data_IF_312598094218
#
_entry.id   IF_312598094218
#
_cell.length_a   1.000
_cell.length_b   1.000
_cell.length_c   1.000
_cell.angle_alpha   90.00
_cell.angle_beta   90.00
_cell.angle_gamma   90.00
#
_symmetry.space_group_name_H-M   'P 1'
#
loop_
_entity.id
_entity.type
_entity.pdbx_description
1 polymer ?
#
# COMPACT_ATOMS: atom_id res chain seq x y z
N UNK A 1 57.11 -12.21 0.81
CA UNK A 1 55.86 -12.09 1.14
C UNK A 1 55.15 -12.48 -0.07
N UNK A 2 54.38 -13.95 -0.11
CA UNK A 2 53.12 -14.37 -1.10
C UNK A 2 51.86 -13.61 -1.02
N UNK A 3 51.35 -13.35 -1.65
CA UNK A 3 50.30 -12.32 -1.96
C UNK A 3 48.91 -12.75 -1.09
N UNK A 4 48.74 -12.62 -0.25
CA UNK A 4 47.62 -13.20 0.85
C UNK A 4 46.52 -13.71 -0.29
N UNK A 5 45.97 -12.72 -1.18
CA UNK A 5 44.68 -13.25 -1.98
C UNK A 5 45.27 -14.42 -2.56
N UNK A 6 46.38 -15.23 -3.24
CA UNK A 6 46.52 -15.97 -3.98
C UNK A 6 47.23 -16.83 -3.35
N UNK A 7 47.42 -17.00 -2.12
CA UNK A 7 47.14 -18.08 -0.53
C UNK A 7 46.12 -18.64 -0.51
N UNK A 8 44.94 -18.01 -0.71
CA UNK A 8 43.60 -17.80 0.30
C UNK A 8 43.13 -18.63 -1.38
N UNK A 9 43.18 -18.57 -2.26
CA UNK A 9 42.99 -18.95 -3.64
C UNK A 9 42.75 -20.49 -3.77
N UNK A 10 44.38 -20.90 -3.43
CA UNK A 10 45.04 -21.70 -3.41
C UNK A 10 44.46 -22.78 -2.37
N UNK A 11 44.04 -22.19 -1.38
CA UNK A 11 43.17 -23.09 0.02
C UNK A 11 42.63 -23.41 -0.27
N UNK A 12 41.41 -22.34 -1.59
CA UNK A 12 39.98 -22.50 -1.32
C UNK A 12 39.60 -23.06 -2.68
N UNK A 13 40.77 -24.26 -3.58
CA UNK A 13 40.53 -24.70 -4.73
C UNK A 13 41.01 -26.22 -4.06
N UNK A 14 41.82 -26.51 -2.58
CA UNK A 14 41.65 -27.77 -1.87
C UNK A 14 40.47 -27.98 -0.93
N UNK A 15 40.08 -27.03 -0.35
CA UNK A 15 38.94 -26.68 0.63
C UNK A 15 37.43 -26.16 -0.11
N UNK A 16 36.88 -26.54 -1.57
CA UNK A 16 35.97 -25.86 -2.44
C UNK A 16 34.72 -25.75 -1.67
N UNK A 17 34.38 -26.59 -0.68
CA UNK A 17 33.43 -26.69 0.40
C UNK A 17 33.18 -25.83 1.65
N UNK A 18 34.50 -24.99 2.02
CA UNK A 18 34.61 -24.63 3.51
C UNK A 18 34.08 -23.32 2.90
N UNK A 19 32.55 -22.60 3.56
CA UNK A 19 32.31 -21.68 3.40
C UNK A 19 33.02 -20.26 3.74
N UNK A 20 33.07 -20.60 5.64
CA UNK A 20 34.07 -19.91 5.98
C UNK A 20 35.53 -19.30 5.23
N UNK A 21 36.05 -20.09 4.56
CA UNK A 21 37.28 -19.89 4.00
C UNK A 21 36.75 -18.83 2.70
N UNK A 22 35.78 -19.12 1.69
CA UNK A 22 35.62 -18.43 0.83
C UNK A 22 35.18 -17.23 1.24
N UNK A 23 34.34 -17.33 2.14
CA UNK A 23 34.01 -15.29 2.63
C UNK A 23 35.31 -15.17 3.12
N UNK A 24 36.24 -15.10 3.92
CA UNK A 24 37.33 -14.58 4.11
C UNK A 24 38.28 -14.45 2.73
N UNK A 25 38.35 -15.30 1.71
CA UNK A 25 38.82 -14.50 0.43
C UNK A 25 37.79 -13.39 -0.61
N UNK A 26 36.39 -13.88 -0.33
CA UNK A 26 35.85 -12.26 -0.49
C UNK A 26 36.07 -11.34 0.26
N UNK A 27 36.02 -11.27 1.53
CA UNK A 27 36.84 -10.01 2.16
C UNK A 27 37.30 -9.18 1.79
N UNK A 28 38.82 -10.20 1.66
CA UNK A 28 40.03 -9.80 0.98
C UNK A 28 39.87 -9.08 -0.36
N UNK A 29 39.30 -9.78 -1.71
CA UNK A 29 38.57 -9.50 -2.78
C UNK A 29 38.31 -7.87 -2.70
N UNK A 30 37.16 -8.00 -1.66
CA UNK A 30 36.49 -6.62 -1.26
C UNK A 30 37.06 -5.26 -1.33
N UNK A 31 38.53 -5.90 -0.22
CA UNK A 31 39.25 -4.54 0.57
C UNK A 31 40.27 -4.37 -0.51
N UNK A 32 40.54 -4.91 -1.64
CA UNK A 32 41.44 -5.09 -2.81
C UNK A 32 40.53 -4.46 -4.04
N UNK A 33 39.39 -4.25 -3.96
CA UNK A 33 38.57 -3.36 -4.84
C UNK A 33 37.99 -4.37 -5.67
N UNK A 34 38.07 -5.44 -5.76
CA UNK A 34 38.10 -6.47 -6.56
C UNK A 34 36.27 -6.91 -6.31
N UNK A 35 35.66 -6.01 -5.93
CA UNK A 35 34.12 -6.29 -5.37
C UNK A 35 33.90 -7.60 -6.52
N UNK A 36 33.61 -7.55 -8.38
CA UNK A 36 32.90 -9.15 -8.81
C UNK A 36 33.57 -10.24 -8.58
N UNK A 37 34.68 -10.43 -7.91
CA UNK A 37 35.13 -11.28 -7.68
C UNK A 37 34.88 -11.75 -6.06
N UNK A 38 34.83 -10.63 -5.35
CA UNK A 38 34.59 -10.77 -4.20
C UNK A 38 32.72 -11.33 -4.10
N UNK A 39 31.90 -10.91 -4.81
CA UNK A 39 30.44 -11.28 -5.25
C UNK A 39 30.24 -13.13 -5.49
N UNK A 40 31.42 -13.44 -6.44
CA UNK A 40 31.24 -14.71 -6.67
C UNK A 40 31.69 -15.68 -5.34
N UNK A 41 32.90 -14.86 -4.80
CA UNK A 41 33.16 -16.27 -3.52
C UNK A 41 32.09 -16.12 -2.41
N UNK A 42 31.63 -15.08 -2.44
CA UNK A 42 30.44 -14.80 -0.95
C UNK A 42 29.27 -15.45 -1.32
N UNK A 43 28.37 -15.25 -3.03
CA UNK A 43 27.70 -16.72 -3.75
C UNK A 43 27.64 -17.78 -3.09
N UNK A 44 28.92 -18.31 -3.61
CA UNK A 44 29.43 -19.82 -3.05
C UNK A 44 29.52 -20.29 -1.47
N UNK A 45 30.34 -18.83 -0.76
CA UNK A 45 29.65 -19.45 0.80
C UNK A 45 28.43 -19.25 1.16
N UNK A 46 27.49 -18.13 0.67
CA UNK A 46 26.38 -18.17 1.52
C UNK A 46 25.36 -19.46 0.62
N UNK A 47 25.62 -20.16 -0.13
CA UNK A 47 25.21 -21.43 -1.18
C UNK A 47 25.58 -22.78 -0.16
N UNK A 48 26.82 -22.30 0.64
CA UNK A 48 27.06 -23.55 1.88
C UNK A 48 26.37 -23.50 3.51
N UNK A 49 26.37 -21.64 3.29
CA UNK A 49 26.32 -22.07 4.78
C UNK A 49 25.43 -20.22 4.78
N UNK A 50 24.09 -20.91 4.51
CA UNK A 50 23.11 -19.49 4.80
C UNK A 50 22.78 -18.72 5.65
N UNK A 51 23.20 -17.36 5.78
CA UNK A 51 23.35 -16.24 6.58
C UNK A 51 22.87 -15.24 6.75
N UNK A 52 22.08 -14.51 7.55
CA UNK A 52 22.16 -12.66 7.07
C UNK A 52 22.88 -12.34 7.36
N UNK A 53 23.68 -12.46 8.21
CA UNK A 53 25.41 -11.37 7.87
C UNK A 53 25.72 -12.11 6.74
N UNK A 54 25.79 -12.93 6.09
CA UNK A 54 26.88 -13.13 4.91
C UNK A 54 25.60 -12.69 3.92
N UNK A 55 24.26 -12.63 4.04
CA UNK A 55 23.35 -11.66 2.91
C UNK A 55 23.48 -10.01 2.95
N UNK A 56 23.89 -9.05 3.92
CA UNK A 56 24.18 -8.06 4.34
C UNK A 56 25.36 -7.92 3.51
N UNK A 57 26.60 -8.67 3.75
CA UNK A 57 27.71 -8.55 3.25
C UNK A 57 27.19 -8.06 1.29
N UNK A 58 26.87 -9.78 1.22
CA UNK A 58 26.87 -9.93 -0.40
C UNK A 58 26.33 -8.33 -0.84
N UNK A 59 24.87 -7.78 -0.37
CA UNK A 59 24.01 -6.80 -0.30
C UNK A 59 25.17 -5.41 -0.36
N UNK A 60 26.09 -5.03 0.37
CA UNK A 60 26.75 -3.86 0.27
C UNK A 60 27.97 -4.24 -1.55
N UNK A 61 28.08 -5.13 -1.25
CA UNK A 61 28.76 -5.28 -2.56
C UNK A 61 28.57 -4.99 -3.78
N UNK A 62 26.83 -5.28 -3.76
CA UNK A 62 26.29 -5.21 -4.80
C UNK A 62 25.93 -3.52 -4.62
N UNK A 63 25.72 -2.96 -3.63
CA UNK A 63 25.63 -1.45 -3.55
C UNK A 63 26.41 -0.96 -4.18
N UNK A 64 27.75 -1.16 -3.90
CA UNK A 64 29.14 -0.53 -4.22
C UNK A 64 29.34 -0.54 -5.49
N UNK A 65 28.90 -1.78 -6.73
CA UNK A 65 28.81 -1.91 -7.97
C UNK A 65 27.94 -1.27 -8.48
N UNK A 66 26.84 -0.61 -7.78
CA UNK A 66 25.22 0.18 -8.57
C UNK A 66 24.61 -1.01 -8.87
N UNK A 67 24.17 -1.94 -8.08
CA UNK A 67 23.79 -3.04 -8.64
C UNK A 67 21.97 -3.08 -7.53
N UNK A 68 21.77 -1.92 -7.36
CA UNK A 68 20.74 -1.65 -6.16
C UNK A 68 19.00 -2.53 -6.17
N UNK A 69 18.65 -3.36 -7.03
CA UNK A 69 18.13 -3.89 -7.26
C UNK A 69 18.21 -5.53 -6.69
N UNK A 70 19.84 -5.98 -6.94
CA UNK A 70 19.78 -7.42 -6.32
C UNK A 70 20.30 -6.84 -5.07
N UNK A 71 20.77 -5.96 -4.58
CA UNK A 71 21.32 -5.44 -3.00
C UNK A 71 19.67 -5.31 -2.35
N UNK A 72 18.26 -4.41 -2.60
CA UNK A 72 17.03 -4.81 -2.38
C UNK A 72 16.75 -6.20 -1.68
N UNK A 73 16.55 -7.06 -2.87
CA UNK A 73 16.45 -8.23 -2.41
C UNK A 73 16.77 -8.97 -1.33
N UNK A 74 18.46 -8.48 -1.28
CA UNK A 74 18.63 -9.60 -0.21
C UNK A 74 18.62 -9.24 1.18
N UNK A 75 18.39 -7.43 1.40
CA UNK A 75 18.20 -6.67 2.40
C UNK A 75 16.76 -7.01 2.77
N UNK A 76 16.22 -6.81 1.77
CA UNK A 76 14.21 -7.52 2.48
C UNK A 76 14.13 -8.88 2.96
N UNK A 77 14.60 -9.65 2.19
CA UNK A 77 14.91 -11.37 3.19
C UNK A 77 15.28 -11.10 4.24
N UNK A 78 16.45 -10.14 4.83
CA UNK A 78 16.84 -9.93 6.02
C UNK A 78 16.19 -9.30 7.08
N UNK A 79 15.12 -8.10 6.66
CA UNK A 79 14.56 -7.72 6.92
C UNK A 79 13.06 -8.32 7.43
N UNK A 80 12.78 -8.96 6.14
CA UNK A 80 11.41 -10.23 6.78
C UNK A 80 11.74 -11.23 7.95
N UNK A 81 13.33 -11.84 7.66
CA UNK A 81 13.18 -12.78 8.97
C UNK A 81 13.51 -12.27 10.42
N UNK A 82 12.87 -11.27 10.47
CA UNK A 82 13.11 -10.20 11.99
C UNK A 82 14.75 -8.94 11.99
N UNK A 83 14.80 -8.93 10.88
CA UNK A 83 15.73 -7.77 10.58
C UNK A 83 17.04 -7.47 11.45
N UNK A 84 17.55 -6.66 11.34
CA UNK A 84 18.97 -5.97 12.06
C UNK A 84 19.25 -5.08 11.77
N UNK A 85 19.95 -3.77 12.45
CA UNK A 85 19.63 -2.57 12.89
C UNK A 85 20.90 -2.20 11.21
N UNK A 86 21.72 -3.11 10.80
CA UNK A 86 22.52 -2.96 9.67
C UNK A 86 21.45 -3.64 8.47
N UNK A 87 20.63 -3.75 8.12
CA UNK A 87 19.90 -3.88 7.62
C UNK A 87 18.85 -3.30 7.56
N UNK A 88 18.47 -2.23 7.83
CA UNK A 88 18.06 -1.07 8.09
C UNK A 88 18.66 -0.40 7.57
N UNK A 89 19.91 -0.14 8.29
CA UNK A 89 20.60 1.26 7.52
C UNK A 89 20.95 0.63 6.04
N UNK A 90 21.05 0.02 5.64
CA UNK A 90 21.29 -1.00 4.46
C UNK A 90 20.00 -0.30 3.07
N UNK A 91 18.70 -0.72 4.02
CA UNK A 91 17.72 -0.22 3.31
C UNK A 91 17.52 1.30 2.59
N UNK A 92 18.30 2.46 4.16
CA UNK A 92 18.46 3.65 3.92
C UNK A 92 19.12 3.84 2.89
N UNK A 93 20.10 3.44 2.28
CA UNK A 93 21.06 3.56 1.21
C UNK A 93 20.30 3.23 0.06
N UNK A 94 19.49 2.11 0.19
CA UNK A 94 19.00 1.63 -1.06
C UNK A 94 17.69 2.70 -1.28
N UNK A 95 17.12 3.04 -0.10
CA UNK A 95 15.91 4.15 -0.62
C UNK A 95 16.61 5.47 -1.31
N UNK A 96 17.30 6.45 -0.43
CA UNK A 96 18.01 7.10 -0.87
C UNK A 96 18.12 6.97 -2.23
N UNK A 97 19.14 6.18 -3.02
CA UNK A 97 19.40 5.87 -4.45
C UNK A 97 18.18 5.62 -5.01
N UNK A 98 17.28 5.64 -4.62
CA UNK A 98 15.90 5.41 -5.69
C UNK A 98 15.25 7.03 -5.71
N UNK A 99 15.42 7.78 -4.56
CA UNK A 99 15.33 9.01 -4.05
C UNK A 99 14.06 9.35 -3.02
N UNK A 100 13.87 8.19 -2.83
CA UNK A 100 12.18 8.20 -1.82
C UNK A 100 13.77 8.19 -0.61
N UNK A 101 13.59 9.73 -0.45
CA UNK A 101 14.02 10.29 0.96
C UNK A 101 13.64 10.52 2.21
N UNK A 102 12.21 10.06 2.20
CA UNK A 102 11.15 9.85 3.42
C UNK A 102 11.39 8.18 3.98
N UNK A 103 11.42 7.26 3.03
CA UNK A 103 11.48 6.03 3.47
C UNK A 103 13.15 5.83 3.96
N UNK A 104 13.64 6.38 3.08
CA UNK A 104 15.44 6.71 3.53
C UNK A 104 15.55 7.00 5.12
N UNK A 105 15.08 8.67 5.32
CA UNK A 105 15.11 8.61 6.37
C UNK A 105 14.18 7.99 8.03
N UNK A 106 13.28 7.25 7.37
CA UNK A 106 13.07 6.52 8.26
C UNK A 106 13.67 5.10 8.57
N UNK A 107 14.22 4.46 7.64
CA UNK A 107 14.73 3.34 7.53
C UNK A 107 16.18 3.94 8.40
N UNK A 108 16.58 5.17 8.03
CA UNK A 108 18.14 5.55 9.00
C UNK A 108 17.62 5.68 10.57
N UNK A 109 16.96 6.22 10.55
CA UNK A 109 16.05 6.41 12.46
C UNK A 109 15.81 5.10 13.12
N UNK A 110 15.34 4.12 12.37
CA UNK A 110 15.27 3.16 12.93
C UNK A 110 15.92 2.01 13.37
N UNK A 111 17.60 1.93 12.02
CA UNK A 111 18.68 2.06 12.46
C UNK A 111 19.30 2.13 13.54
N UNK A 112 19.71 4.01 13.81
CA UNK A 112 20.37 4.24 15.11
C UNK A 112 19.52 3.45 15.96
N UNK A 113 18.10 3.87 16.02
CA UNK A 113 17.11 3.85 17.18
C UNK A 113 17.49 2.46 17.77
N UNK A 114 17.94 1.32 17.34
CA UNK A 114 18.39 -0.04 17.41
C UNK A 114 19.63 -0.11 17.60
N UNK A 115 20.33 0.34 17.20
CA UNK A 115 22.38 0.64 17.69
C UNK A 115 22.58 1.78 17.17
N UNK A 116 23.17 2.82 18.16
CA UNK A 116 23.57 4.18 17.91
C UNK A 116 25.01 3.90 17.07
N UNK A 117 25.72 3.09 17.37
CA UNK A 117 26.94 2.85 17.01
C UNK A 117 26.93 3.25 15.58
N UNK A 118 25.56 3.01 14.76
CA UNK A 118 25.76 2.96 13.38
C UNK A 118 25.26 4.29 13.04
N UNK A 119 25.38 4.86 13.62
CA UNK A 119 24.69 6.83 13.27
C UNK A 119 26.52 6.84 12.05
N UNK A 120 25.99 7.52 10.69
CA UNK A 120 26.61 7.06 9.75
C UNK A 120 26.19 9.38 9.43
N UNK A 121 27.55 10.12 9.82
CA UNK A 121 27.30 11.81 9.93
C UNK A 121 27.02 11.77 8.12
N UNK A 122 27.65 11.21 7.41
CA UNK A 122 27.05 11.66 5.54
C UNK A 122 26.05 11.30 5.37
N UNK A 123 25.62 10.14 5.64
CA UNK A 123 24.32 9.62 5.30
C UNK A 123 23.39 10.40 6.23
N UNK A 124 23.95 10.75 7.30
CA UNK A 124 22.50 11.63 8.41
C UNK A 124 22.55 13.57 7.56
N UNK A 125 23.25 13.96 6.93
CA UNK A 125 23.76 14.96 6.55
C UNK A 125 23.57 14.88 4.95
N UNK A 126 22.87 14.09 4.16
CA UNK A 126 22.34 13.85 2.77
C UNK A 126 20.62 13.64 3.57
N UNK A 127 20.27 13.32 4.45
CA UNK A 127 19.02 13.17 4.51
C UNK A 127 17.99 14.26 5.04
N UNK A 128 18.70 15.45 5.69
CA UNK A 128 18.23 16.61 6.10
C UNK A 128 17.72 17.13 4.81
N UNK A 129 16.48 17.44 5.50
CA UNK A 129 16.03 18.56 4.37
C UNK A 129 16.65 20.36 4.22
N UNK A 130 16.45 20.68 2.88
CA UNK A 130 16.83 22.08 2.75
C UNK A 130 16.43 22.71 3.44
N UNK A 131 16.70 23.46 4.85
CA UNK A 131 15.89 24.25 5.78
C UNK A 131 16.31 24.30 7.01
N UNK A 132 17.04 23.36 7.51
CA UNK A 132 16.79 23.00 9.07
C UNK A 132 18.66 23.17 8.88
N UNK A 133 19.15 24.02 9.56
CA UNK A 133 20.66 24.15 10.08
C UNK A 133 21.01 23.82 11.61
N UNK A 134 21.51 22.91 11.53
CA UNK A 134 22.49 22.72 12.67
C UNK A 134 22.91 23.35 13.93
N UNK A 135 22.35 23.30 15.21
CA UNK A 135 22.83 23.90 16.10
C UNK A 135 21.91 23.77 17.43
N UNK A 136 21.24 23.43 18.14
CA UNK A 136 21.92 23.77 19.38
C UNK A 136 21.23 22.34 20.40
N UNK A 137 22.18 22.76 21.44
CA UNK A 137 22.72 21.83 22.59
C UNK A 137 21.80 21.16 23.32
N UNK A 138 21.66 19.88 23.05
CA UNK A 138 20.79 18.95 24.91
C UNK A 138 20.80 19.21 25.55
N UNK A 139 20.11 19.91 26.49
CA UNK A 139 19.64 19.84 27.50
C UNK A 139 18.50 18.90 28.27
N UNK A 140 19.09 18.36 29.26
CA UNK A 140 17.94 17.59 29.91
C UNK A 140 16.76 18.17 30.39
N UNK A 141 15.89 17.88 29.71
CA UNK A 141 14.56 18.37 30.50
C UNK A 141 13.01 16.94 30.55
N UNK A 142 12.24 16.69 31.36
CA UNK A 142 11.83 15.66 31.61
C UNK A 142 10.87 15.06 30.42
N UNK A 143 10.97 13.81 30.41
CA UNK A 143 10.00 13.09 29.58
C UNK A 143 9.13 13.46 28.32
N UNK A 144 9.66 13.26 27.12
CA UNK A 144 9.07 13.60 26.05
C UNK A 144 7.79 12.39 25.94
N UNK A 145 7.00 12.80 25.85
CA UNK A 145 5.48 11.83 25.23
C UNK A 145 5.91 11.69 23.72
N UNK A 146 5.56 10.37 23.68
CA UNK A 146 5.70 10.13 22.25
C UNK A 146 4.65 10.64 21.20
N UNK A 147 5.66 11.16 20.60
CA UNK A 147 4.97 12.35 19.03
C UNK A 147 4.43 10.97 18.22
N UNK A 148 3.41 10.26 18.21
CA UNK A 148 2.57 9.88 17.22
C UNK A 148 2.28 11.17 15.91
N UNK A 149 2.81 10.59 14.52
CA UNK A 149 2.73 12.01 13.49
C UNK A 149 1.20 11.78 13.67
N UNK A 150 0.52 13.11 13.71
CA UNK A 150 -0.94 13.59 14.06
C UNK A 150 -1.14 13.06 12.00
N UNK A 151 -1.87 12.05 11.69
CA UNK A 151 -2.47 12.15 10.70
C UNK A 151 -3.39 13.46 10.42
N UNK A 152 -3.06 14.62 9.41
CA UNK A 152 -3.98 15.11 9.58
C UNK A 152 -4.82 15.18 8.59
N UNK A 153 -5.87 15.52 9.79
CA UNK A 153 -7.28 15.70 8.36
C UNK A 153 -7.74 15.67 7.45
N UNK A 154 -7.45 15.47 5.96
CA UNK A 154 -7.37 16.18 4.76
C UNK A 154 -8.78 16.66 4.45
N UNK A 155 -9.25 18.13 4.40
CA UNK A 155 -10.53 18.50 4.13
C UNK A 155 -10.60 18.00 2.74
N UNK A 156 -11.15 16.87 2.34
CA UNK A 156 -11.20 16.69 0.34
C UNK A 156 -11.96 17.86 0.00
N UNK A 157 -11.73 17.91 -1.19
CA UNK A 157 -12.25 18.88 -2.55
C UNK A 157 -13.13 17.85 -3.35
N UNK A 158 -13.00 16.50 -3.39
CA UNK A 158 -13.48 15.73 -4.17
C UNK A 158 -15.06 15.32 -3.65
N UNK A 159 -15.70 15.16 -4.43
CA UNK A 159 -17.07 15.15 -4.72
C UNK A 159 -17.49 13.97 -5.39
N UNK A 160 -18.85 13.43 -5.46
CA UNK A 160 -19.59 12.51 -6.38
C UNK A 160 -18.96 12.77 -8.08
N UNK A 161 -19.65 14.54 -8.03
CA UNK A 161 -19.18 14.74 -9.65
C UNK A 161 -17.55 14.49 -10.03
N UNK A 162 -16.78 14.09 -9.31
CA UNK A 162 -15.52 14.01 -9.67
C UNK A 162 -15.38 12.60 -9.99
N UNK A 163 -15.97 11.50 -9.22
CA UNK A 163 -16.36 10.19 -9.57
C UNK A 163 -17.19 9.48 -10.98
N UNK A 164 -16.62 9.29 -11.58
CA UNK A 164 -16.96 9.46 -12.94
C UNK A 164 -18.57 7.94 -13.22
N UNK A 165 -19.72 7.86 -13.42
CA UNK A 165 -20.49 7.18 -13.64
C UNK A 165 -20.82 6.66 -12.06
N UNK A 166 -20.85 5.46 -11.86
CA UNK A 166 -21.68 4.35 -10.80
C UNK A 166 -23.19 5.19 -9.67
N UNK A 167 -23.42 5.79 -10.66
CA UNK A 167 -25.10 6.76 -10.39
C UNK A 167 -25.74 5.36 -9.32
N UNK A 168 -25.84 4.06 -9.36
CA UNK A 168 -26.23 3.09 -8.50
C UNK A 168 -25.74 2.97 -7.39
N UNK A 169 -24.30 2.92 -7.36
CA UNK A 169 -23.40 3.14 -6.10
C UNK A 169 -23.54 4.58 -5.03
N UNK A 170 -23.55 5.64 -6.15
CA UNK A 170 -23.91 6.75 -5.25
C UNK A 170 -25.10 6.84 -4.58
N UNK A 171 -25.84 6.37 -5.62
CA UNK A 171 -27.52 6.62 -4.80
C UNK A 171 -27.65 5.95 -3.63
N UNK A 172 -27.07 4.52 -3.56
CA UNK A 172 -27.04 3.87 -2.45
C UNK A 172 -26.48 3.80 -1.19
N UNK A 173 -25.36 4.85 -1.38
CA UNK A 173 -24.37 5.84 -0.62
C UNK A 173 -25.18 6.89 0.06
N UNK A 174 -25.67 7.63 -1.07
CA UNK A 174 -26.82 8.34 -0.67
C UNK A 174 -28.06 8.28 0.61
N UNK A 175 -28.31 6.91 0.49
CA UNK A 175 -29.20 6.67 0.59
C UNK A 175 -29.05 5.65 2.45
N UNK A 176 -27.98 5.24 1.95
CA UNK A 176 -27.62 4.23 3.34
C UNK A 176 -26.35 4.80 4.01
N UNK A 177 -25.61 6.01 3.91
CA UNK A 177 -25.12 6.95 4.74
C UNK A 177 -25.26 8.78 4.99
N UNK A 178 -24.81 9.03 3.40
CA UNK A 178 -25.16 11.03 3.62
C UNK A 178 -26.95 11.01 4.33
N UNK A 179 -27.73 10.51 3.73
CA UNK A 179 -29.00 11.07 4.47
C UNK A 179 -29.30 10.78 5.73
N UNK A 180 -28.61 9.02 6.54
CA UNK A 180 -28.59 9.33 8.17
C UNK A 180 -27.94 10.12 8.57
N UNK A 181 -26.82 10.30 8.34
CA UNK A 181 -25.95 11.34 8.94
C UNK A 181 -26.77 12.97 9.09
N UNK A 182 -27.28 13.52 7.80
CA UNK A 182 -27.62 14.73 7.40
C UNK A 182 -28.75 14.72 8.25
N UNK A 183 -30.02 13.46 8.28
CA UNK A 183 -31.05 13.83 8.75
C UNK A 183 -31.48 12.71 10.12
N UNK A 184 -30.41 12.83 11.04
CA UNK A 184 -30.80 11.71 12.01
C UNK A 184 -32.06 11.82 12.97
N UNK A 185 -32.70 12.96 13.18
CA UNK A 185 -33.92 12.67 13.87
C UNK A 185 -35.45 12.22 12.88
N UNK A 186 -34.98 12.25 11.31
CA UNK A 186 -36.04 11.25 10.96
C UNK A 186 -35.66 9.63 11.19
N UNK A 187 -34.41 9.16 11.15
CA UNK A 187 -33.95 8.14 11.40
C UNK A 187 -34.89 7.36 12.42
N UNK A 188 -34.67 8.42 13.73
CA UNK A 188 -34.87 8.39 15.10
C UNK A 188 -36.05 7.97 14.84
N UNK A 189 -36.56 8.77 14.49
CA UNK A 189 -38.46 8.93 14.71
C UNK A 189 -38.61 7.16 13.69
N UNK A 190 -38.38 6.55 13.11
CA UNK A 190 -38.39 5.43 12.54
C UNK A 190 -37.80 3.87 13.38
N UNK A 191 -36.89 4.41 14.69
CA UNK A 191 -36.36 3.58 15.32
C UNK A 191 -34.67 3.09 14.40
N UNK A 192 -34.60 3.57 13.67
CA UNK A 192 -33.09 3.51 13.08
C UNK A 192 -31.77 4.60 13.83
N UNK A 193 -31.09 4.23 14.21
CA UNK A 193 -29.45 4.74 13.97
C UNK A 193 -28.85 5.61 13.05
N UNK A 194 -28.41 6.74 13.60
CA UNK A 194 -27.51 7.30 11.74
C UNK A 194 -26.67 6.92 12.24
N UNK A 195 -25.79 5.95 13.16
CA UNK A 195 -24.51 5.41 13.34
C UNK A 195 -23.96 3.99 12.59
N UNK A 196 -22.61 3.90 12.67
CA UNK A 196 -22.96 2.41 12.08
C UNK A 196 -21.57 2.83 11.00
N UNK A 197 -20.69 1.33 10.52
CA UNK A 197 -19.53 1.30 10.02
C UNK A 197 -20.11 0.99 8.53
N UNK A 198 -19.60 1.03 6.81
CA UNK A 198 -19.85 1.15 6.24
C UNK A 198 -18.58 0.35 5.29
N UNK A 199 -18.84 -1.06 4.86
CA UNK A 199 -17.86 -1.95 3.90
C UNK A 199 -18.22 -1.58 2.64
N UNK A 200 -17.50 -1.06 1.93
CA UNK A 200 -17.09 -1.37 0.19
C UNK A 200 -16.35 -2.39 0.33
N UNK A 201 -17.11 -2.85 -1.00
CA UNK A 201 -16.06 -4.16 -1.53
C UNK A 201 -16.29 -4.52 -2.78
N UNK A 202 -15.27 -4.77 -3.36
CA UNK A 202 -15.63 -5.40 -5.15
C UNK A 202 -13.82 -5.45 -5.42
N UNK A 203 -13.63 -5.41 -7.11
CA UNK A 203 -12.47 -5.66 -7.60
C UNK A 203 -11.63 -4.75 -7.19
N UNK A 204 -10.11 -4.95 -7.05
CA UNK A 204 -8.92 -4.42 -7.68
C UNK A 204 -9.30 -3.24 -8.02
N UNK A 205 -8.86 -2.24 -8.16
CA UNK A 205 -8.54 -0.79 -8.96
C UNK A 205 -9.89 -0.62 -9.47
N UNK A 206 -11.19 -0.37 -8.59
CA UNK A 206 -12.30 -0.04 -9.06
C UNK A 206 -12.75 1.27 -8.24
N UNK A 207 -12.11 2.00 -7.15
CA UNK A 207 -12.10 3.08 -6.95
C UNK A 207 -12.51 3.16 -6.24
N UNK A 208 -12.84 2.07 -5.18
CA UNK A 208 -13.31 2.16 -3.38
C UNK A 208 -12.68 3.52 -2.42
N UNK A 209 -11.41 3.32 -2.83
CA UNK A 209 -10.83 4.67 -1.92
C UNK A 209 -11.01 5.84 -2.55
N UNK A 210 -11.85 5.92 -3.69
CA UNK A 210 -12.20 7.32 -4.57
C UNK A 210 -13.65 7.98 -3.79
N UNK A 211 -14.26 6.62 -3.72
CA UNK A 211 -15.46 6.68 -3.65
C UNK A 211 -15.76 7.27 -2.09
N UNK A 212 -15.13 6.37 -1.15
CA UNK A 212 -15.05 6.68 0.38
C UNK A 212 -14.76 8.49 0.53
N UNK A 213 -13.19 9.04 0.04
CA UNK A 213 -12.95 9.96 -0.65
C UNK A 213 -14.30 10.98 -1.21
N UNK A 214 -14.49 11.23 -2.08
CA UNK A 214 -15.89 11.81 -2.28
C UNK A 214 -17.14 11.44 -1.50
N UNK A 215 -17.84 10.54 -1.06
CA UNK A 215 -18.14 10.13 0.09
C UNK A 215 -18.33 11.33 1.77
N UNK A 216 -16.87 11.77 2.14
CA UNK A 216 -16.49 12.66 2.90
C UNK A 216 -16.32 13.90 2.23
N UNK A 217 -16.13 14.58 1.50
CA UNK A 217 -16.51 15.57 0.53
C UNK A 217 -18.39 15.78 0.34
N UNK A 218 -18.85 15.11 0.27
CA UNK A 218 -20.37 15.65 0.13
C UNK A 218 -20.87 14.98 1.48
N UNK A 219 -20.34 14.94 2.84
CA UNK A 219 -20.74 14.86 3.57
C UNK A 219 -19.82 16.13 4.72
N UNK A 220 -19.14 17.08 3.50
CA UNK A 220 -18.43 18.29 3.67
C UNK A 220 -17.41 18.07 5.40
N UNK A 221 -17.27 16.44 5.74
CA UNK A 221 -16.37 16.12 6.66
C UNK A 221 -15.03 16.04 6.13
N UNK A 222 -14.27 16.06 7.43
CA UNK A 222 -13.27 15.78 7.22
C UNK A 222 -12.79 14.47 6.94
N UNK A 223 -11.38 13.68 6.01
CA UNK A 223 -10.98 12.12 5.79
C UNK A 223 -9.59 11.94 5.95
N UNK A 224 -9.84 10.98 7.04
CA UNK A 224 -8.76 10.29 7.75
C UNK A 224 -8.26 9.20 7.07
N UNK A 225 -7.54 8.87 6.37
CA UNK A 225 -6.85 7.62 5.85
C UNK A 225 -6.21 6.72 6.72
N UNK A 226 -6.47 5.88 7.37
CA UNK A 226 -5.53 4.36 7.49
C UNK A 226 -5.58 3.76 6.84
N UNK A 227 -4.16 3.00 6.74
CA UNK A 227 -3.46 2.18 6.13
C UNK A 227 -3.20 1.11 7.07
N UNK A 228 -3.70 -0.07 6.86
CA UNK A 228 -3.94 -1.56 7.72
C UNK A 228 -2.09 -1.77 7.97
N UNK A 229 -1.32 -1.30 7.31
CA UNK A 229 0.11 -1.59 7.56
C UNK A 229 0.47 -0.54 8.36
N UNK A 230 0.06 0.40 8.98
CA UNK A 230 0.61 1.66 10.07
C UNK A 230 -0.29 1.12 11.15
N UNK A 231 -1.42 0.53 10.69
CA UNK A 231 -2.08 0.14 12.09
C UNK A 231 -0.95 -1.43 12.84
N UNK A 232 -0.55 -2.13 11.52
CA UNK A 232 -0.09 -3.45 11.75
C UNK A 232 1.65 -3.34 11.97
N UNK A 233 2.46 -2.22 11.84
CA UNK A 233 3.41 -2.05 11.71
C UNK A 233 3.74 -1.29 12.93
N UNK A 234 2.74 -1.08 13.64
CA UNK A 234 2.82 -0.33 15.09
C UNK A 234 2.81 -1.73 16.04
N UNK A 235 2.98 -3.05 15.93
CA UNK A 235 3.08 -3.97 16.39
C UNK A 235 3.82 -4.43 17.70
N UNK A 236 4.85 -3.49 18.01
CA UNK A 236 5.30 -4.27 19.61
C UNK A 236 5.15 -3.62 20.54
N UNK A 237 3.36 -3.37 21.14
CA UNK A 237 3.40 -3.23 22.40
C UNK A 237 2.52 -2.06 22.38
N UNK A 238 2.24 -0.67 21.27
CA UNK A 238 1.43 0.27 21.56
C UNK A 238 0.33 0.31 20.68
N UNK A 239 0.05 -0.89 19.51
CA UNK A 239 -1.01 -0.46 19.00
C UNK A 239 -2.59 -0.48 19.26
N UNK A 240 -2.92 -0.78 20.36
CA UNK A 240 -4.00 -0.58 21.03
C UNK A 240 -4.11 0.81 21.70
N UNK A 241 -3.21 1.19 22.20
CA UNK A 241 -3.35 3.22 22.74
C UNK A 241 -3.76 3.66 21.26
N UNK A 242 -2.61 3.48 20.33
CA UNK A 242 -2.29 3.82 19.07
C UNK A 242 -4.08 3.79 18.48
N UNK A 243 -4.53 2.94 18.16
CA UNK A 243 -5.75 2.61 17.82
C UNK A 243 -7.05 3.34 18.10
N UNK A 244 -6.62 3.46 19.30
CA UNK A 244 -7.58 4.07 20.42
C UNK A 244 -7.19 5.73 20.26
N UNK A 245 -6.27 6.03 20.34
CA UNK A 245 -5.85 7.38 19.84
C UNK A 245 -6.32 7.97 18.64
N UNK A 246 -6.29 7.38 17.47
CA UNK A 246 -6.68 7.27 15.87
C UNK A 246 -8.24 7.70 16.25
N UNK A 247 -8.74 6.65 16.91
CA UNK A 247 -10.42 7.07 17.19
C UNK A 247 -10.85 8.10 17.83
N UNK A 248 -9.89 8.90 18.92
CA UNK A 248 -10.00 9.69 19.77
C UNK A 248 -9.63 11.07 19.05
N UNK A 249 -8.76 11.21 18.04
CA UNK A 249 -8.54 11.71 17.33
C UNK A 249 -9.54 12.41 16.01
N UNK A 250 -10.19 11.05 15.49
CA UNK A 250 -11.08 11.27 14.87
C UNK A 250 -12.29 11.93 15.46
N UNK A 251 -12.80 11.90 16.50
CA UNK A 251 -14.02 12.37 17.54
C UNK A 251 -13.21 14.01 17.74
N UNK A 252 -12.16 14.13 18.14
CA UNK A 252 -11.91 15.80 18.57
C UNK A 252 -11.87 16.69 17.15
N UNK A 253 -11.69 16.06 15.62
CA UNK A 253 -11.55 16.94 14.60
C UNK A 253 -13.12 17.16 13.87
N UNK A 254 -14.11 16.47 14.72
CA UNK A 254 -15.67 17.42 14.07
C UNK A 254 -15.93 16.20 13.60
N UNK A 255 -17.04 16.50 12.57
CA UNK A 255 -17.23 15.52 11.67
C UNK A 255 -16.27 14.69 10.62
N UNK A 256 -15.99 13.63 10.35
CA UNK A 256 -14.69 13.04 10.46
C UNK A 256 -15.03 11.98 9.71
N UNK A 257 -14.38 11.44 8.61
CA UNK A 257 -14.94 10.14 7.97
C UNK A 257 -13.58 9.42 8.50
N UNK A 258 -13.67 8.18 8.91
CA UNK A 258 -12.21 7.46 9.16
C UNK A 258 -12.00 6.48 8.02
N UNK A 259 -11.38 6.19 7.22
CA UNK A 259 -11.27 5.19 5.97
C UNK A 259 -10.25 4.21 6.38
N UNK A 260 -10.55 2.90 6.52
CA UNK A 260 -10.00 1.43 6.39
C UNK A 260 -9.58 0.53 5.19
N UNK A 261 -8.35 1.27 4.49
CA UNK A 261 -8.57 0.35 3.34
C UNK A 261 -7.69 -1.13 3.39
N UNK A 262 -8.24 -2.26 2.82
CA UNK A 262 -6.99 -3.53 2.92
C UNK A 262 -7.92 -4.25 4.29
N UNK A 263 -9.14 -4.31 4.89
CA UNK A 263 -9.83 -4.74 6.25
C UNK A 263 -9.32 -6.20 6.17
N UNK A 264 -9.69 -6.61 4.80
CA UNK A 264 -9.14 -8.46 4.81
C UNK A 264 -8.05 -8.86 5.31
N UNK A 265 -7.10 -8.18 5.65
CA UNK A 265 -5.60 -8.72 5.27
C UNK A 265 -5.61 -8.52 6.98
N UNK A 266 -6.83 -8.07 7.61
CA UNK A 266 -7.15 -8.59 9.52
C UNK A 266 -7.70 -9.62 9.22
N UNK A 267 -8.72 -10.19 8.73
CA UNK A 267 -8.95 -11.90 8.43
C UNK A 267 -7.90 -12.70 7.98
N UNK A 268 -7.02 -12.78 6.70
CA UNK A 268 -6.31 -13.19 6.69
C UNK A 268 -5.32 -14.10 7.50
N UNK A 269 -5.07 -13.11 8.42
CA UNK A 269 -3.88 -13.44 9.68
C UNK A 269 -4.70 -14.04 10.86
N UNK A 270 -6.07 -14.40 10.77
CA UNK A 270 -6.58 -14.84 11.89
C UNK A 270 -6.26 -16.29 12.03
N UNK A 271 -6.55 -16.90 11.40
CA UNK A 271 -6.44 -18.44 10.78
C UNK A 271 -5.14 -19.20 11.07
N UNK A 272 -3.84 -17.95 11.12
CA UNK A 272 -2.85 -18.27 11.56
C UNK A 272 -2.26 -18.50 12.63
N UNK A 273 -3.05 -17.49 13.28
CA UNK A 273 -2.53 -16.84 14.59
C UNK A 273 -3.39 -17.60 16.08
N UNK A 274 -2.78 -18.26 16.27
CA UNK A 274 -3.08 -19.15 17.21
C UNK A 274 -3.32 -18.88 18.42
N UNK A 275 -2.21 -17.86 18.79
CA UNK A 275 -1.62 -16.84 19.80
C UNK A 275 -0.94 -15.70 19.56
N UNK A 276 -1.73 -14.81 19.34
CA UNK A 276 -0.80 -13.31 19.30
C UNK A 276 -1.32 -12.06 19.04
N UNK A 277 -0.27 -10.86 19.34
CA UNK A 277 -0.87 -9.36 19.33
C UNK A 277 -1.97 -8.96 18.59
N UNK A 278 -1.83 -9.61 17.37
CA UNK A 278 -2.99 -9.28 16.14
C UNK A 278 -4.52 -9.87 16.49
N UNK A 279 -4.63 -10.60 17.16
CA UNK A 279 -6.11 -11.05 17.93
C UNK A 279 -6.49 -9.94 18.82
N UNK A 280 -5.49 -9.30 19.44
CA UNK A 280 -5.97 -8.46 20.78
C UNK A 280 -6.48 -7.31 20.17
N UNK A 281 -5.05 -6.26 18.82
CA UNK A 281 -5.83 -5.38 18.14
C UNK A 281 -7.08 -5.65 17.36
N UNK A 282 -7.51 -6.99 16.40
CA UNK A 282 -8.57 -7.08 16.21
C UNK A 282 -9.77 -6.72 17.28
N UNK A 283 -9.88 -7.31 18.28
CA UNK A 283 -10.48 -6.96 19.64
C UNK A 283 -10.78 -5.59 19.96
N UNK A 284 -9.35 -5.23 20.64
CA UNK A 284 -9.68 -3.27 20.29
C UNK A 284 -10.41 -2.70 19.32
N UNK A 285 -10.34 -2.98 17.69
CA UNK A 285 -10.44 -2.58 16.95
C UNK A 285 -12.47 -2.73 16.56
N UNK A 286 -12.72 -3.90 17.12
CA UNK A 286 -14.08 -3.97 17.05
C UNK A 286 -14.74 -3.54 18.41
N UNK A 287 -14.21 -3.12 19.23
CA UNK A 287 -14.87 -2.49 20.55
C UNK A 287 -14.65 -0.99 20.56
N UNK A 288 -13.79 -0.40 19.53
CA UNK A 288 -14.14 1.10 18.73
C UNK A 288 -14.93 1.12 17.74
N UNK A 289 -15.27 0.14 17.13
CA UNK A 289 -16.57 0.42 16.13
C UNK A 289 -17.71 0.24 17.25
N UNK A 290 -17.79 -0.52 17.77
CA UNK A 290 -19.25 -0.73 19.05
C UNK A 290 -19.15 0.72 19.71
N UNK A 291 -18.14 1.26 20.24
CA UNK A 291 -18.00 2.97 20.45
C UNK A 291 -18.53 3.58 19.77
N UNK A 292 -18.22 4.17 18.13
CA UNK A 292 -18.84 4.79 17.17
C UNK A 292 -20.27 4.57 17.46
N UNK A 293 -20.91 3.36 17.08
CA UNK A 293 -22.41 3.27 16.89
C UNK A 293 -22.91 3.33 18.46
N UNK A 294 -22.33 3.94 19.55
CA UNK A 294 -23.41 3.98 20.95
C UNK A 294 -23.42 5.86 21.08
N UNK A 295 -22.14 6.24 20.43
CA UNK A 295 -21.96 7.06 20.79
C UNK A 295 -22.09 8.61 19.71
N UNK A 296 -22.54 8.19 18.66
CA UNK A 296 -23.38 8.87 17.13
C UNK A 296 -22.88 10.15 16.83
N UNK A 297 -22.04 10.78 17.81
CA UNK A 297 -21.11 12.06 17.48
C UNK A 297 -20.02 12.46 16.42
N UNK A 298 -20.25 12.37 15.11
CA UNK A 298 -19.67 13.01 13.86
C UNK A 298 -18.70 12.02 13.35
N UNK A 299 -18.22 10.73 13.49
CA UNK A 299 -17.78 9.74 13.32
C UNK A 299 -18.24 9.04 11.96
N UNK A 300 -17.71 9.02 11.17
CA UNK A 300 -18.14 7.87 9.81
C UNK A 300 -16.81 7.18 9.87
N UNK A 301 -17.39 5.56 9.87
CA UNK A 301 -16.28 4.59 9.93
C UNK A 301 -16.68 4.00 8.43
N UNK A 302 -15.78 4.07 7.32
CA UNK A 302 -15.58 3.47 6.14
C UNK A 302 -14.48 2.17 6.15
N UNK A 303 -15.20 1.00 5.16
CA UNK A 303 -13.99 0.30 5.17
C UNK A 303 -13.81 -0.47 3.68
N UNK A 304 -12.34 -0.53 3.33
CA UNK A 304 -12.84 -1.15 2.05
C UNK A 304 -12.23 -2.37 1.74
N UNK A 305 -12.23 -3.38 0.79
CA UNK A 305 -11.82 -4.79 0.70
C UNK A 305 -11.60 -5.30 -0.58
N UNK A 306 -10.95 -5.95 -1.10
CA UNK A 306 -10.56 -6.44 -2.58
C UNK A 306 -11.42 -7.88 -2.17
N UNK A 307 -11.41 -8.86 -0.94
CA UNK A 307 -11.86 -10.13 -0.20
C UNK A 307 -13.37 -9.81 0.56
N UNK A 308 -13.88 -9.92 0.27
CA UNK A 308 -15.29 -9.90 1.40
C UNK A 308 -15.52 -10.97 2.08
N UNK A 309 -15.07 -11.91 1.46
CA UNK A 309 -15.20 -13.39 2.32
C UNK A 309 -13.98 -13.84 3.26
N UNK A 310 -12.83 -12.80 2.87
CA UNK A 310 -11.82 -13.00 3.93
C UNK A 310 -12.22 -12.14 5.48
N UNK A 311 -12.86 -10.78 5.58
CA UNK A 311 -13.53 -10.14 6.45
C UNK A 311 -14.15 -11.47 7.58
N UNK A 312 -13.74 -11.08 8.72
CA UNK A 312 -14.55 -11.41 9.86
C UNK A 312 -16.05 -11.51 10.28
N UNK A 313 -16.82 -12.29 10.34
CA UNK A 313 -18.40 -12.45 10.50
C UNK A 313 -18.65 -11.43 11.95
N UNK A 314 -17.78 -11.39 12.56
CA UNK A 314 -17.81 -10.50 13.59
C UNK A 314 -17.49 -9.03 13.00
N UNK A 315 -16.79 -8.35 12.31
CA UNK A 315 -16.91 -7.32 11.96
C UNK A 315 -18.23 -6.79 11.24
N UNK A 316 -18.79 -7.96 10.52
CA UNK A 316 -20.57 -7.61 9.48
C UNK A 316 -21.59 -7.61 10.62
N UNK A 317 -21.28 -7.90 12.29
CA UNK A 317 -22.55 -7.72 13.21
C UNK A 317 -23.16 -6.39 13.10
N UNK A 318 -24.61 -6.03 13.30
CA UNK A 318 -25.43 -4.73 13.93
C UNK A 318 -24.38 -3.92 14.69
N UNK A 319 -24.23 -2.75 13.83
CA UNK A 319 -23.42 -1.54 14.90
C UNK A 319 -21.81 -1.55 14.91
N UNK A 320 -21.55 -2.08 13.68
CA UNK A 320 -20.17 -2.51 13.08
C UNK A 320 -20.22 -2.17 11.44
N UNK A 321 -19.59 -2.96 11.02
CA UNK A 321 -19.90 -2.72 9.21
C UNK A 321 -20.82 -3.46 8.93
N UNK A 322 -22.32 -2.93 9.36
CA UNK A 322 -23.49 -3.49 9.16
C UNK A 322 -24.40 -2.65 7.99
N UNK A 323 -23.43 -2.33 7.02
CA UNK A 323 -23.54 -1.59 5.66
C UNK A 323 -22.87 -2.12 4.86
N UNK A 324 -23.23 -2.82 3.76
CA UNK A 324 -22.29 -3.22 2.74
C UNK A 324 -22.36 -2.86 1.11
N UNK A 325 -21.95 -2.15 0.58
CA UNK A 325 -22.03 -1.43 -0.50
C UNK A 325 -20.79 -2.68 -1.28
N UNK A 326 -21.67 -2.87 -2.87
CA UNK A 326 -21.01 -3.71 -3.73
C UNK A 326 -20.40 -2.06 -4.71
N UNK A 327 -19.32 -1.92 -5.36
CA UNK A 327 -18.52 -0.68 -6.06
C UNK A 327 -17.72 -2.19 -7.49
N UNK A 328 -18.41 -1.89 -8.54
CA UNK A 328 -18.36 -2.88 -9.10
C UNK A 328 -17.64 -1.99 -10.70
N UNK A 329 -17.01 -2.84 -11.43
CA UNK A 329 -16.11 -2.05 -12.13
C UNK A 329 -16.85 -0.92 -13.05
N UNK A 330 -16.28 0.03 -13.12
CA UNK A 330 -16.77 1.19 -14.09
C UNK A 330 -17.80 1.03 -14.98
N UNK A 331 -18.98 1.41 -15.31
CA UNK A 331 -19.53 1.30 -16.54
C UNK A 331 -19.07 2.00 -17.81
N UNK A 332 -19.89 1.46 -19.21
CA UNK A 332 -19.57 2.60 -19.93
C UNK A 332 -19.32 4.21 -20.25
N UNK A 333 -19.96 4.57 -19.34
CA UNK A 333 -19.87 6.02 -19.03
C UNK A 333 -18.64 6.74 -18.11
N UNK A 334 -18.57 6.28 -17.22
CA UNK A 334 -17.52 5.81 -16.47
C UNK A 334 -15.99 5.98 -16.97
N UNK A 335 -16.30 4.80 -17.78
CA UNK A 335 -14.71 3.99 -18.47
C UNK A 335 -14.21 5.57 -19.19
N UNK A 336 -15.30 5.73 -20.28
CA UNK A 336 -15.06 7.02 -21.02
C UNK A 336 -14.23 8.37 -20.00
N UNK A 337 -14.93 8.45 -19.32
CA UNK A 337 -14.69 9.89 -18.51
C UNK A 337 -13.10 9.33 -17.98
N UNK A 338 -12.81 8.33 -17.19
CA UNK A 338 -11.42 7.70 -16.59
C UNK A 338 -10.73 7.92 -17.81
N UNK A 339 -11.02 7.19 -19.12
CA UNK A 339 -10.29 7.51 -19.75
C UNK A 339 -9.60 9.09 -20.28
N UNK A 340 -10.65 9.98 -20.22
CA UNK A 340 -10.73 11.40 -20.72
C UNK A 340 -9.81 11.86 -19.43
N UNK A 341 -9.58 11.83 -18.61
CA UNK A 341 -9.37 12.36 -17.51
C UNK A 341 -7.74 12.08 -17.28
N UNK A 342 -7.21 10.47 -17.42
CA UNK A 342 -6.31 10.35 -17.82
C UNK A 342 -5.16 10.78 -18.92
N UNK A 343 -5.86 11.17 -20.34
CA UNK A 343 -5.35 11.64 -21.43
C UNK A 343 -5.62 13.72 -20.77
N UNK A 344 -5.95 13.87 -20.15
CA UNK A 344 -5.54 15.44 -19.85
C UNK A 344 -4.33 15.94 -19.87
N UNK A 345 -3.75 16.86 -20.27
CA UNK A 345 -2.31 17.49 -20.29
C UNK A 345 -1.12 16.53 -20.75
N UNK A 346 -1.59 15.52 -21.87
CA UNK A 346 -0.65 14.71 -22.93
C UNK A 346 -0.88 15.30 -23.79
N UNK A 347 0.42 14.64 -24.98
CA UNK A 347 -0.01 15.32 -26.62
C UNK A 347 -1.10 14.33 -26.97
N UNK A 348 -1.99 14.48 -27.58
CA UNK A 348 -2.85 14.15 -28.01
C UNK A 348 -3.57 14.23 -29.46
N UNK A 349 -4.49 13.28 -30.36
CA UNK A 349 -5.02 14.00 -31.69
C UNK A 349 -6.64 14.30 -30.47
N UNK A 350 -7.89 13.98 -32.01
CA UNK A 350 -8.78 13.78 -31.33
C UNK A 350 -9.20 12.22 -31.12
N UNK A 351 -9.32 11.75 -29.84
CA UNK A 351 -9.52 10.41 -29.45
C UNK A 351 -10.99 10.03 -29.22
N UNK A 352 -11.92 9.32 -29.98
CA UNK A 352 -12.72 8.29 -30.28
C UNK A 352 -12.87 7.92 -28.60
N UNK A 353 -13.49 8.63 -27.65
CA UNK A 353 -13.59 7.82 -26.69
C UNK A 353 -14.51 6.74 -26.59
N UNK A 354 -15.61 6.94 -27.27
CA UNK A 354 -16.69 6.06 -26.95
C UNK A 354 -16.32 4.77 -27.84
N UNK A 355 -15.20 4.60 -28.74
CA UNK A 355 -15.03 3.34 -29.16
C UNK A 355 -14.05 2.75 -28.26
N UNK A 356 -13.35 3.65 -27.40
CA UNK A 356 -12.48 3.24 -26.68
C UNK A 356 -13.31 2.18 -25.29
N UNK A 357 -14.39 2.84 -25.34
CA UNK A 357 -14.75 2.60 -23.83
C UNK A 357 -15.79 1.55 -24.60
N UNK A 358 -16.44 1.14 -25.77
CA UNK A 358 -16.72 -0.11 -26.01
C UNK A 358 -16.36 -1.31 -26.07
N UNK A 359 -14.58 -0.86 -26.15
CA UNK A 359 -13.64 -2.28 -26.13
C UNK A 359 -13.10 -2.48 -24.80
N UNK A 360 -13.03 -1.75 -24.16
CA UNK A 360 -12.64 -1.57 -22.51
C UNK A 360 -13.53 -2.14 -21.45
N UNK A 361 -15.02 -2.97 -22.16
CA UNK A 361 -15.64 -3.91 -20.79
C UNK A 361 -15.08 -4.93 -19.73
N UNK A 362 -15.65 -4.22 -18.86
CA UNK A 362 -15.03 -5.08 -17.79
C UNK A 362 -13.50 -4.30 -16.95
N UNK A 363 -13.43 -3.80 -17.98
CA UNK A 363 -11.72 -2.97 -17.17
C UNK A 363 -11.81 -1.88 -15.92
N UNK A 364 -11.07 -2.17 -15.10
CA UNK A 364 -11.27 -1.41 -13.78
C UNK A 364 -10.27 -0.06 -14.19
N UNK A 365 -10.64 1.08 -13.24
CA UNK A 365 -9.80 2.12 -13.65
C UNK A 365 -8.39 2.02 -13.15
N UNK A 366 -7.95 1.33 -12.49
CA UNK A 366 -6.58 0.72 -13.04
C UNK A 366 -6.20 0.18 -14.51
N UNK A 367 -6.94 -0.71 -14.70
CA UNK A 367 -6.97 -0.98 -16.29
C UNK A 367 -6.33 -0.21 -16.80
N UNK A 368 -7.39 1.33 -16.61
CA UNK A 368 -7.57 2.57 -17.63
C UNK A 368 -6.59 2.62 -18.05
N UNK A 369 -5.82 3.68 -16.78
CA UNK A 369 -4.70 3.94 -16.54
C UNK A 369 -3.44 3.64 -16.91
N UNK A 370 -3.62 2.40 -16.59
CA UNK A 370 -2.20 1.76 -17.24
C UNK A 370 -2.43 1.15 -18.85
N UNK A 371 -3.87 1.14 -19.59
CA UNK A 371 -4.19 1.11 -21.02
C UNK A 371 -3.55 2.53 -21.77
N UNK A 372 -4.04 3.77 -20.90
CA UNK A 372 -3.31 5.00 -21.57
C UNK A 372 -1.56 5.38 -21.30
N UNK A 373 -0.72 4.32 -20.16
CA UNK A 373 0.29 4.61 -19.79
C UNK A 373 1.16 3.74 -20.77
N UNK A 374 0.49 2.59 -21.20
CA UNK A 374 1.55 1.78 -22.49
C UNK A 374 1.43 2.56 -23.86
N UNK A 375 0.34 2.86 -24.01
CA UNK A 375 -0.30 4.12 -25.52
C UNK A 375 0.94 5.22 -25.55
N UNK A 376 0.86 5.58 -23.87
CA UNK A 376 2.40 6.87 -24.32
C UNK A 376 3.72 6.56 -24.13
N UNK A 377 3.71 5.19 -23.92
CA UNK A 377 5.46 4.27 -23.47
C UNK A 377 5.67 4.51 -24.85
N UNK A 378 4.69 3.47 -25.65
CA UNK A 378 4.56 3.37 -27.02
C UNK A 378 5.10 4.32 -27.81
N UNK A 379 4.37 6.07 -27.53
CA UNK A 379 4.30 6.66 -28.70
C UNK A 379 5.99 7.41 -28.37
N UNK A 380 6.18 7.63 -27.01
CA UNK A 380 7.78 7.82 -26.16
C UNK A 380 9.20 7.44 -27.23
N UNK A 381 8.97 5.92 -27.21
CA UNK A 381 9.81 5.32 -27.67
C UNK A 381 9.72 5.35 -29.18
N UNK A 382 8.91 5.48 -29.99
CA UNK A 382 8.97 6.00 -31.40
C UNK A 382 8.87 7.20 -31.62
N UNK A 383 8.81 8.11 -30.54
CA UNK A 383 9.24 9.73 -30.50
C UNK A 383 11.02 9.77 -30.32
N UNK A 384 11.36 9.48 -29.73
CA UNK A 384 13.02 8.71 -29.60
C UNK A 384 13.78 8.47 -30.63
N UNK A 385 13.06 7.35 -30.99
CA UNK A 385 13.56 6.65 -32.12
C UNK A 385 13.85 8.06 -33.79
N UNK A 386 12.79 8.49 -33.54
CA UNK A 386 12.30 9.28 -34.95
C UNK A 386 12.47 10.74 -35.17
N UNK A 387 13.12 11.16 -33.21
CA UNK A 387 13.39 12.60 -32.57
C UNK A 387 12.20 13.62 -33.17
N UNK A 388 10.97 13.39 -33.08
CA UNK A 388 9.76 14.31 -33.92
C UNK A 388 8.61 13.35 -32.26
N UNK A 389 7.99 14.62 -31.54
CA UNK A 389 7.23 14.39 -30.41
C UNK A 389 5.91 13.50 -31.69
N UNK A 390 5.43 12.63 -31.50
CA UNK A 390 4.28 12.04 -32.08
C UNK A 390 2.94 12.12 -31.10
N UNK A 391 1.62 12.38 -30.98
CA UNK A 391 0.60 12.98 -30.22
C UNK A 391 0.01 11.46 -30.59
N UNK A 392 -0.94 11.08 -29.25
CA UNK A 392 -1.40 9.58 -28.96
C UNK A 392 -2.92 9.80 -29.85
N UNK A 393 -3.24 8.86 -30.76
CA UNK A 393 -3.90 8.68 -31.35
C UNK A 393 -5.38 6.96 -30.64
N UNK A 394 -6.65 6.91 -30.87
CA UNK A 394 -7.13 6.27 -31.12
C UNK A 394 -6.49 4.76 -30.96
N UNK A 395 -6.37 4.88 -32.31
CA UNK A 395 -5.83 3.44 -32.43
C UNK A 395 -4.82 3.05 -31.56
N UNK A 396 -3.68 3.38 -31.34
CA UNK A 396 -2.71 3.75 -30.10
C UNK A 396 -3.47 2.99 -28.82
N UNK A 397 -4.35 3.30 -28.13
CA UNK A 397 -5.01 2.76 -27.39
C UNK A 397 -6.30 1.73 -27.62
N UNK A 398 -6.64 1.61 -28.63
CA UNK A 398 -7.17 0.45 -28.96
C UNK A 398 -5.77 -1.19 -29.15
N UNK A 399 -4.70 -0.22 -29.66
CA UNK A 399 -4.07 -1.61 -29.47
C UNK A 399 -3.20 -2.18 -28.22
N UNK A 400 -3.09 -0.32 -27.05
CA UNK A 400 -2.99 -1.39 -25.94
C UNK A 400 -4.00 -1.96 -25.39
N UNK A 401 -5.41 -1.79 -25.48
CA UNK A 401 -6.25 -2.70 -24.99
C UNK A 401 -6.59 -4.14 -25.67
N UNK A 402 -5.79 -4.19 -27.10
CA UNK A 402 -5.73 -6.00 -27.49
C UNK A 402 -5.01 -6.64 -27.06
N UNK A 403 -3.78 -5.89 -26.18
CA UNK A 403 -3.16 -6.16 -25.26
C UNK A 403 -2.83 -7.12 -23.97
N UNK A 404 -4.71 -6.45 -23.49
CA UNK A 404 -4.38 -6.39 -21.75
C UNK A 404 -5.61 -7.23 -21.99
N UNK A 405 -5.51 -8.00 -20.68
CA UNK A 405 -7.06 -8.73 -20.06
C UNK A 405 -7.55 -7.49 -18.97
N UNK A 406 -8.78 -7.26 -19.00
CA UNK A 406 -9.61 -6.98 -17.99
C UNK A 406 -8.74 -7.87 -16.37
N UNK A 407 -8.65 -7.24 -15.22
CA UNK A 407 -7.96 -7.95 -14.63
C UNK A 407 -8.86 -8.30 -13.39
N UNK A 408 -10.04 -7.47 -13.52
CA UNK A 408 -11.60 -8.03 -12.63
C UNK A 408 -12.07 -9.71 -12.46
N UNK A 409 -11.91 -9.65 -14.12
CA UNK A 409 -12.27 -11.48 -14.59
C UNK A 409 -11.91 -12.42 -13.23
N UNK A 410 -10.37 -12.70 -12.90
CA UNK A 410 -10.26 -13.52 -12.40
C UNK A 410 -10.93 -12.98 -10.84
N UNK A 411 -11.02 -11.78 -10.25
CA UNK A 411 -11.38 -11.58 -9.00
C UNK A 411 -12.90 -12.05 -9.27
N UNK A 412 -13.94 -11.58 -10.22
CA UNK A 412 -15.57 -12.38 -10.33
C UNK A 412 -15.13 -14.13 -10.49
N UNK A 413 -14.55 -14.72 -10.82
CA UNK A 413 -14.16 -16.05 -10.97
C UNK A 413 -14.35 -16.30 -9.31
N UNK A 414 -13.79 -16.18 -8.39
CA UNK A 414 -13.25 -16.15 -7.45
C UNK A 414 -14.82 -15.66 -6.48
N UNK A 415 -15.39 -14.11 -6.92
CA UNK A 415 -16.58 -14.07 -5.87
C UNK A 415 -17.53 -14.63 -6.17
N UNK A 416 -17.87 -14.88 -7.92
CA UNK A 416 -18.74 -16.28 -8.14
C UNK A 416 -19.14 -17.28 -7.45
N UNK A 417 -17.82 -18.08 -6.78
CA UNK A 417 -18.26 -19.32 -6.13
C UNK A 417 -18.77 -18.76 -4.99
N UNK A 418 -17.80 -17.69 -4.05
CA UNK A 418 -18.43 -17.88 -2.66
C UNK A 418 -19.79 -17.45 -2.88
N UNK A 419 -20.59 -16.47 -4.00
CA UNK A 419 -21.87 -15.97 -3.92
C UNK A 419 -22.75 -16.98 -3.99
N UNK A 420 -22.40 -18.67 -4.89
CA UNK A 420 -23.05 -19.43 -5.41
C UNK A 420 -23.13 -20.46 -4.26
N UNK A 421 -22.05 -20.77 -3.06
CA UNK A 421 -21.95 -21.76 -2.37
C UNK A 421 -21.42 -21.32 -0.75
N UNK A 422 -21.74 -20.12 -0.76
CA UNK A 422 -21.52 -19.26 0.83
C UNK A 422 -22.41 -18.12 1.21
N UNK A 423 -22.94 -17.87 0.30
CA UNK A 423 -23.69 -16.63 0.22
C UNK A 423 -25.22 -16.89 1.47
N UNK A 424 -24.92 -17.40 2.68
CA UNK A 424 -26.08 -17.59 3.76
C UNK A 424 -26.66 -16.52 4.29
N UNK A 425 -25.96 -15.10 3.98
CA UNK A 425 -26.95 -13.89 4.40
C UNK A 425 -27.65 -13.02 3.50
N UNK A 426 -27.15 -14.02 2.02
CA UNK A 426 -27.56 -12.72 0.90
C UNK A 426 -26.70 -11.56 0.83
N UNK A 427 -25.80 -11.78 1.64
CA UNK A 427 -24.11 -10.75 1.81
C UNK A 427 -23.23 -10.66 0.21
N UNK A 428 -23.84 -11.09 -0.75
CA UNK A 428 -22.64 -11.55 -1.99
C UNK A 428 -24.19 -11.69 -3.42
N UNK A 429 -24.90 -10.92 -3.00
CA UNK A 429 -26.35 -10.99 -4.13
C UNK A 429 -26.22 -10.11 -4.77
N UNK A 430 -25.70 -8.85 -4.44
CA UNK A 430 -25.38 -7.57 -5.71
C UNK A 430 -24.04 -8.25 -6.55
N UNK A 431 -23.32 -9.03 -6.24
CA UNK A 431 -22.33 -9.42 -7.04
C UNK A 431 -23.42 -10.85 -8.31
N UNK A 432 -24.22 -11.35 -7.48
CA UNK A 432 -25.08 -12.36 -8.38
C UNK A 432 -25.84 -11.55 -9.62
N UNK A 433 -26.70 -10.65 -8.86
CA UNK A 433 -27.53 -9.17 -9.55
C UNK A 433 -26.13 -9.01 -10.74
N UNK A 434 -25.30 -8.21 -10.51
CA UNK A 434 -24.23 -7.70 -11.43
C UNK A 434 -23.70 -8.64 -12.34
N UNK A 435 -23.68 -9.75 -12.04
CA UNK A 435 -23.31 -10.91 -13.38
C UNK A 435 -24.46 -11.60 -13.85
N UNK A 436 -25.55 -11.27 -13.52
CA UNK A 436 -26.97 -11.75 -14.36
C UNK A 436 -27.73 -10.38 -15.45
N UNK A 437 -26.58 -9.16 -14.65
CA UNK A 437 -27.32 -8.41 -15.79
C UNK A 437 -26.21 -8.24 -17.10
N UNK A 438 -25.49 -8.73 -17.24
CA UNK A 438 -24.35 -9.32 -18.46
C UNK A 438 -24.90 -10.67 -19.18
#
# INVERSE_FOLDING_TARGET
>A
MGDPIETLRQAVSQLPENGPLRRHLGDLLSAADRHEEALEEYRQALALDPSDELRLVLAREFLSLGRTGEAAVLVDVVLDAGGTSEALLLKSKLLLNEGDLEGARDAYRRAVAVDAELADPELADLLVAPGETTGERIEQGPAATPSGERVDPDRTAVTFTDVGGMEDVKEEIRLKIIHPVQHPELYAAYGKRAGGGVLLYGPPGCGKTHVARATAGELGSSFLWVGLEDVLSMWFGESEQNLHELFEQARRSGPCVLFFDEVDALGARRSDMRSSPGRQLINQFLVELDGVSADSEGILVLAATNAPWHVDDAFRRPGRFDRVVFVPPPDRGARREIVRIHLEGRLREQIDLDRISSRTEGYSGADLSALVDVAVEAKLTASIRDGVPRPIATDDLLDAARKRKPTTAEWFQTARNYALHANQAGSYDAILEYLGRK
#
